data_IF_511891386438
#
_entry.id   IF_511891386438
#
_cell.length_a   1.000
_cell.length_b   1.000
_cell.length_c   1.000
_cell.angle_alpha   90.00
_cell.angle_beta   90.00
_cell.angle_gamma   90.00
#
_symmetry.space_group_name_H-M   'P 1'
#
loop_
_entity.id
_entity.type
_entity.pdbx_description
1 polymer ?
#
# COMPACT_ATOMS: atom_id res chain seq x y z
N UNK A 1 -1.02 12.47 14.32
CA UNK A 1 0.25 11.98 12.85
C UNK A 1 -0.25 10.86 12.73
N UNK A 2 -0.33 10.04 11.60
CA UNK A 2 -0.53 8.69 10.80
C UNK A 2 0.90 7.86 11.41
N UNK A 3 0.75 6.94 12.44
CA UNK A 3 1.88 6.08 12.24
C UNK A 3 1.61 4.60 12.00
N UNK A 4 2.52 4.19 12.23
CA UNK A 4 2.20 2.59 12.06
C UNK A 4 1.44 1.95 13.33
N UNK A 5 0.82 2.24 14.88
CA UNK A 5 0.20 1.29 15.92
C UNK A 5 -0.77 1.93 15.24
N UNK A 6 -1.15 3.13 14.79
CA UNK A 6 -2.73 4.12 14.06
C UNK A 6 -3.02 2.94 13.08
N UNK A 7 -2.34 3.10 12.51
CA UNK A 7 -2.86 2.13 11.01
C UNK A 7 -2.77 0.54 11.37
N UNK A 8 -2.21 -0.02 12.26
CA UNK A 8 -2.44 -1.35 13.03
C UNK A 8 -3.69 -1.22 13.54
N UNK A 9 -4.01 -0.25 14.40
CA UNK A 9 -4.94 -0.39 15.20
C UNK A 9 -6.46 -0.13 14.42
N UNK A 10 -6.16 0.76 13.24
CA UNK A 10 -8.02 1.03 12.51
C UNK A 10 -7.84 0.17 11.61
N UNK A 11 -6.65 -1.02 10.71
CA UNK A 11 -6.59 -2.01 10.04
C UNK A 11 -7.13 -3.27 10.59
N UNK A 12 -6.69 -3.64 11.79
CA UNK A 12 -7.42 -4.66 12.89
C UNK A 12 -8.65 -4.97 13.08
N UNK A 13 -9.31 -3.37 13.15
CA UNK A 13 -10.90 -2.94 13.53
C UNK A 13 -11.50 -3.32 12.36
N UNK A 14 -11.06 -3.50 10.85
CA UNK A 14 -11.82 -3.21 9.75
C UNK A 14 -12.30 -2.01 9.85
N UNK A 15 -11.89 -0.91 10.27
CA UNK A 15 -12.39 0.19 9.91
C UNK A 15 -12.30 0.86 8.83
N UNK A 16 -13.21 1.90 8.14
CA UNK A 16 -13.77 2.69 6.92
C UNK A 16 -12.54 3.70 6.75
N UNK A 17 -11.98 3.59 7.69
CA UNK A 17 -10.41 4.63 7.96
C UNK A 17 -9.15 3.75 7.44
N UNK A 18 -9.19 2.50 8.03
CA UNK A 18 -8.27 1.74 7.07
C UNK A 18 -8.19 1.84 5.90
N UNK A 19 -9.70 1.64 5.26
CA UNK A 19 -10.17 0.98 3.93
C UNK A 19 -9.64 2.16 2.74
N UNK A 20 -10.04 3.64 3.01
CA UNK A 20 -9.60 4.92 2.04
C UNK A 20 -8.19 4.77 2.88
N UNK A 21 -7.69 5.19 3.77
CA UNK A 21 -6.49 5.29 4.07
C UNK A 21 -5.51 4.37 2.89
N UNK A 22 -5.77 2.77 2.87
CA UNK A 22 -4.49 2.22 1.84
C UNK A 22 -5.11 2.40 0.33
N UNK A 23 -6.80 2.99 0.31
CA UNK A 23 -6.58 3.22 -1.19
C UNK A 23 -5.59 4.62 -1.46
N UNK A 24 -6.30 5.34 -0.37
CA UNK A 24 -5.19 7.09 -0.96
C UNK A 24 -3.66 6.78 -0.78
N UNK A 25 -2.84 5.60 -0.14
CA UNK A 25 -1.89 5.73 0.15
C UNK A 25 -1.44 4.62 -1.74
N UNK A 26 -1.97 3.81 -2.37
CA UNK A 26 -2.21 3.17 -3.55
C UNK A 26 -2.33 4.48 -5.01
N UNK A 27 -3.25 5.38 -4.54
CA UNK A 27 -3.26 6.67 -5.31
C UNK A 27 -2.50 7.34 -5.84
N UNK A 28 -2.07 7.45 -4.58
CA UNK A 28 -1.04 8.60 -4.63
C UNK A 28 0.30 8.56 -4.88
N UNK A 29 0.61 7.05 -4.37
CA UNK A 29 1.96 6.52 -5.01
C UNK A 29 1.96 5.95 -6.47
N UNK A 30 1.10 5.70 -6.71
CA UNK A 30 0.46 5.41 -8.54
C UNK A 30 1.09 6.75 -9.21
N UNK A 31 0.23 8.15 -8.86
CA UNK A 31 -0.48 9.48 -9.24
C UNK A 31 1.63 10.16 -9.39
N UNK A 32 2.25 9.63 -7.98
CA UNK A 32 3.33 10.59 -7.84
C UNK A 32 4.55 9.73 -8.68
N UNK A 33 4.73 8.26 -9.07
CA UNK A 33 5.38 7.16 -9.59
C UNK A 33 4.76 7.31 -11.37
N UNK A 34 3.75 8.01 -11.79
CA UNK A 34 3.48 8.33 -13.33
C UNK A 34 3.78 9.67 -13.35
N UNK A 35 4.17 10.72 -12.89
CA UNK A 35 4.53 11.65 -12.38
C UNK A 35 6.21 11.84 -12.76
N UNK A 36 7.07 11.38 -12.15
CA UNK A 36 8.31 11.27 -11.81
C UNK A 36 8.41 10.02 -12.65
N UNK A 37 8.05 8.63 -13.21
CA UNK A 37 8.80 7.89 -14.26
C UNK A 37 7.91 7.64 -14.63
N UNK A 38 6.51 7.82 -15.56
CA UNK A 38 5.57 7.15 -16.06
C UNK A 38 5.24 6.06 -16.12
N UNK A 39 5.52 5.55 -15.20
CA UNK A 39 5.12 3.82 -14.34
C UNK A 39 4.41 3.89 -13.25
N UNK A 40 3.64 3.00 -12.89
CA UNK A 40 3.11 3.00 -11.24
C UNK A 40 3.96 2.35 -10.77
N UNK A 41 3.42 2.58 -9.32
CA UNK A 41 4.65 2.26 -8.43
C UNK A 41 3.81 0.55 -7.72
N UNK A 42 2.45 0.35 -7.89
CA UNK A 42 2.28 -0.75 -7.29
C UNK A 42 0.97 -0.91 -8.32
N UNK A 43 1.55 -2.32 -8.94
CA UNK A 43 0.22 -3.15 -9.49
C UNK A 43 -0.82 -4.00 -9.27
N UNK A 44 -1.80 -3.60 -8.84
CA UNK A 44 -2.86 -4.04 -8.37
C UNK A 44 -3.68 -5.09 -9.32
N UNK A 45 -4.28 -6.27 -9.07
CA UNK A 45 -4.36 -7.18 -10.01
C UNK A 45 -6.28 -6.88 -10.41
N UNK A 46 -6.51 -6.92 -11.45
CA UNK A 46 -7.96 -7.04 -11.57
C UNK A 46 -9.29 -6.95 -10.43
N UNK A 47 -9.92 -6.29 -10.03
CA UNK A 47 -10.99 -6.81 -9.02
C UNK A 47 -10.58 -7.04 -7.82
N UNK A 48 -8.96 -6.33 -7.51
CA UNK A 48 -8.43 -6.38 -5.87
C UNK A 48 -9.42 -5.51 -4.97
N UNK A 49 -9.78 -6.44 -4.08
CA UNK A 49 -10.37 -5.86 -2.85
C UNK A 49 -9.78 -5.56 -1.72
N UNK A 50 -9.81 -3.96 -1.26
CA UNK A 50 -9.26 -3.65 -0.05
C UNK A 50 -8.74 -4.27 1.38
N UNK A 51 -9.30 -5.48 1.40
CA UNK A 51 -9.70 -6.38 2.53
C UNK A 51 -8.15 -7.20 1.84
N UNK A 52 -7.77 -7.05 0.51
CA UNK A 52 -6.71 -8.26 0.47
C UNK A 52 -5.23 -6.81 1.01
N UNK A 53 -5.36 -6.06 0.47
CA UNK A 53 -4.87 -4.72 0.92
C UNK A 53 -3.80 -5.02 2.18
N UNK A 54 -5.04 -4.89 2.98
CA UNK A 54 -5.53 -5.19 4.42
C UNK A 54 -4.88 -5.70 5.07
N UNK A 55 -4.90 -7.04 4.86
CA UNK A 55 -4.18 -8.32 4.82
C UNK A 55 -2.71 -8.30 4.63
N UNK A 56 -2.43 -7.91 3.84
CA UNK A 56 -0.61 -7.30 3.66
C UNK A 56 -0.36 -6.51 4.08
N UNK A 57 -1.04 -5.18 4.82
CA UNK A 57 -0.49 -4.10 5.11
C UNK A 57 -0.11 -4.61 6.89
N UNK A 58 -1.52 -5.20 7.01
CA UNK A 58 -1.47 -6.39 8.68
C UNK A 58 -0.29 -7.20 8.89
N UNK A 59 0.28 -7.52 8.07
CA UNK A 59 1.23 -8.54 8.29
C UNK A 59 3.03 -7.86 8.11
N UNK A 60 2.81 -6.61 7.44
CA UNK A 60 3.87 -5.89 7.78
C UNK A 60 3.89 -5.20 8.98
N UNK A 61 2.77 -4.83 9.65
CA UNK A 61 2.96 -3.57 10.59
C UNK A 61 3.00 -4.95 12.19
N UNK A 62 2.89 -6.51 11.99
CA UNK A 62 3.60 -7.15 13.03
C UNK A 62 5.02 -7.49 12.92
N UNK A 63 5.37 -7.30 12.36
CA UNK A 63 7.01 -7.66 12.02
C UNK A 63 7.97 -6.41 11.92
N UNK A 64 6.72 -5.12 11.85
CA UNK A 64 8.08 -3.83 11.85
C UNK A 64 6.58 -2.84 12.84
N UNK A 65 6.77 -2.96 13.72
CA UNK A 65 5.56 -1.73 14.69
C UNK A 65 6.44 -0.87 15.09
N UNK A 66 7.49 -0.17 14.69
CA UNK A 66 8.34 0.92 15.17
C UNK A 66 7.80 1.78 14.27
N UNK A 67 7.84 3.22 14.96
CA UNK A 67 7.23 4.83 14.82
C UNK A 67 7.71 4.85 13.06
N UNK A 68 7.40 4.04 12.51
CA UNK A 68 7.23 5.14 10.55
C UNK A 68 6.42 5.49 10.35
N UNK A 69 6.35 5.83 9.67
CA UNK A 69 5.38 6.70 8.64
C UNK A 69 3.97 5.70 8.15
N UNK A 70 2.97 5.52 8.63
CA UNK A 70 1.82 4.54 7.95
C UNK A 70 2.01 4.85 6.18
N UNK A 71 1.96 5.85 5.88
CA UNK A 71 2.30 5.59 4.03
C UNK A 71 3.30 4.65 4.05
N UNK A 72 4.63 4.64 4.49
CA UNK A 72 6.24 4.05 4.13
C UNK A 72 5.71 3.06 4.35
N UNK A 73 5.55 2.12 5.77
CA UNK A 73 4.82 0.64 5.90
C UNK A 73 3.62 0.32 5.13
N UNK A 74 2.86 0.73 4.35
CA UNK A 74 1.42 0.62 3.78
C UNK A 74 2.53 0.25 2.36
N UNK A 75 3.01 1.25 1.44
CA UNK A 75 3.73 1.58 0.56
C UNK A 75 4.65 0.61 0.29
N UNK A 76 5.42 0.27 1.27
CA UNK A 76 6.21 -1.29 1.31
C UNK A 76 6.09 -2.24 1.38
N UNK A 77 4.77 -2.73 2.03
CA UNK A 77 4.22 -3.86 1.81
C UNK A 77 3.56 -3.74 0.58
N UNK A 78 2.64 -3.59 0.45
CA UNK A 78 1.75 -3.00 -1.03
C UNK A 78 2.67 -3.19 -2.33
N UNK A 79 3.57 -2.37 -2.55
CA UNK A 79 4.71 -2.64 -3.40
C UNK A 79 5.37 -3.86 -3.63
N UNK A 80 5.89 -4.31 -2.09
CA UNK A 80 6.38 -5.58 -2.35
C UNK A 80 5.33 -7.15 -2.71
N UNK A 81 4.26 -6.78 -2.34
CA UNK A 81 3.11 -7.62 -2.91
C UNK A 81 2.96 -7.76 -4.25
N UNK A 82 2.70 -6.54 -4.35
CA UNK A 82 2.30 -6.07 -5.94
C UNK A 82 3.29 -5.20 -6.83
N UNK A 83 4.83 -5.69 -7.17
CA UNK A 83 5.31 -5.03 -8.13
C UNK A 83 5.05 -5.17 -9.68
N UNK A 84 5.27 -3.94 -9.88
CA UNK A 84 4.78 -3.56 -11.45
C UNK A 84 5.96 -4.44 -12.37
N UNK A 85 5.84 -4.93 -13.69
CA UNK A 85 6.99 -5.27 -14.90
C UNK A 85 8.17 -4.08 -15.04
N UNK A 86 8.83 -4.22 -14.61
CA UNK A 86 10.24 -3.77 -15.05
C UNK A 86 9.97 -3.36 -16.65
N UNK A 87 9.76 -4.15 -17.37
CA UNK A 87 9.44 -3.84 -19.18
C UNK A 87 7.99 -4.42 -19.26
N UNK A 88 7.22 -3.34 -20.11
CA UNK A 88 6.81 -3.72 -21.18
C UNK A 88 7.82 -4.47 -22.38
N UNK A 89 7.13 -5.38 -22.68
CA UNK A 89 8.18 -6.39 -23.32
C UNK A 89 7.98 -5.74 -24.78
N UNK A 90 8.82 -5.49 -25.86
CA UNK A 90 8.65 -4.88 -27.48
C UNK A 90 8.95 -6.26 -27.87
N UNK A 91 7.80 -7.04 -28.08
CA UNK A 91 8.17 -8.34 -29.00
C UNK A 91 6.48 -8.11 -29.78
#
# INVERSE_FOLDING_TARGET
MWNGDKLYTECSRSSPRCASYLAAVVDTANEASMIATQKMAICLPPKAKVEKLRKVVLKELRVQPEASSAASVALRALKRKWPCPAHLGTD
#
